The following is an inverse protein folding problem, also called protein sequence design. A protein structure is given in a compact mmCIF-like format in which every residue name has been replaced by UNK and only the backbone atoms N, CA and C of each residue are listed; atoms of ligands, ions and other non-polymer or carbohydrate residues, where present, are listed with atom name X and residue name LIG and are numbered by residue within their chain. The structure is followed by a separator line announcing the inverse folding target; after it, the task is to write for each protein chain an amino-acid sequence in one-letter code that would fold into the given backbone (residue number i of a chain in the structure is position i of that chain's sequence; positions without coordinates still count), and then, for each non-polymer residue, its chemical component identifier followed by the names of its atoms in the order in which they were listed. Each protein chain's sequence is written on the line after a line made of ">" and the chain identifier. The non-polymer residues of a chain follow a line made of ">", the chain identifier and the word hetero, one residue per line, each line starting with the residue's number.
data_IF_321742741795
#
_entry.id   IF_321742741795
#
_cell.length_a   1.000
_cell.length_b   1.000
_cell.length_c   1.000
_cell.angle_alpha   90.00
_cell.angle_beta   90.00
_cell.angle_gamma   90.00
#
_symmetry.space_group_name_H-M   'P 1'
#
loop_
_entity.id
_entity.type
_entity.pdbx_description
1 polymer ?
#
# COMPACT_ATOMS: atom_id res chain seq x y z
N UNK A 1 2.90 4.18 -16.20
CA UNK A 1 2.19 2.61 -16.95
C UNK A 1 1.77 1.57 -15.52
N UNK A 2 0.76 1.45 -15.20
CA UNK A 2 0.16 0.75 -13.60
C UNK A 2 0.04 -0.87 -14.25
N UNK A 3 1.04 -1.75 -13.71
CA UNK A 3 0.81 -3.06 -14.16
C UNK A 3 0.30 -3.47 -13.05
N UNK A 4 -0.96 -4.17 -13.20
CA UNK A 4 -1.61 -5.27 -12.72
C UNK A 4 -1.44 -6.71 -12.43
N UNK A 5 -1.01 -7.06 -11.50
CA UNK A 5 -0.21 -8.85 -11.52
C UNK A 5 -1.58 -9.59 -11.43
N UNK A 6 -2.72 -10.61 -11.39
CA UNK A 6 -2.81 -11.31 -11.43
C UNK A 6 -1.96 -12.96 -10.79
N UNK A 7 -1.65 -13.28 -9.78
CA UNK A 7 -1.45 -14.06 -8.69
C UNK A 7 -2.07 -15.59 -8.65
N UNK A 8 -2.94 -15.33 -10.29
CA UNK A 8 -3.46 -16.89 -10.52
C UNK A 8 -3.24 -17.97 -11.85
N UNK A 9 -3.41 -19.17 -11.42
CA UNK A 9 -3.00 -19.94 -12.97
C UNK A 9 -4.28 -20.51 -13.06
N UNK A 10 -5.30 -20.45 -13.07
CA UNK A 10 -6.94 -20.38 -13.37
C UNK A 10 -6.91 -19.67 -14.75
N UNK A 11 -7.26 -20.32 -15.63
CA UNK A 11 -7.52 -19.67 -16.95
C UNK A 11 -8.70 -18.81 -16.97
N UNK A 12 -9.53 -19.69 -16.68
CA UNK A 12 -11.28 -18.94 -16.34
C UNK A 12 -11.12 -17.75 -15.65
N UNK A 13 -10.88 -18.32 -14.13
CA UNK A 13 -10.89 -16.90 -13.44
C UNK A 13 -10.58 -15.66 -14.15
N UNK A 14 -8.91 -15.80 -14.91
CA UNK A 14 -8.33 -14.91 -15.40
C UNK A 14 -8.97 -14.19 -16.09
N UNK A 15 -9.73 -15.20 -17.32
CA UNK A 15 -10.36 -14.52 -18.19
C UNK A 15 -11.65 -13.66 -18.00
N UNK A 16 -12.01 -13.85 -16.62
CA UNK A 16 -13.80 -13.71 -16.34
C UNK A 16 -12.59 -11.80 -16.15
N UNK A 17 -11.94 -11.90 -15.06
CA UNK A 17 -11.53 -10.60 -14.23
C UNK A 17 -11.00 -9.89 -15.45
N UNK A 18 -10.35 -10.05 -16.43
CA UNK A 18 -9.46 -9.33 -17.26
C UNK A 18 -11.14 -8.82 -18.24
N UNK A 19 -12.01 -9.71 -18.71
CA UNK A 19 -13.12 -9.40 -19.27
C UNK A 19 -13.70 -8.16 -18.47
N UNK A 20 -14.15 -8.37 -16.89
CA UNK A 20 -14.71 -6.97 -15.96
C UNK A 20 -13.72 -5.73 -16.43
N UNK A 21 -12.38 -6.20 -16.34
CA UNK A 21 -11.39 -4.58 -16.12
C UNK A 21 -11.27 -4.19 -17.98
N UNK A 22 -11.79 -4.68 -19.21
CA UNK A 22 -11.79 -4.53 -20.17
C UNK A 22 -13.27 -3.56 -20.21
N UNK A 23 -14.17 -4.53 -19.58
CA UNK A 23 -15.04 -3.41 -19.74
C UNK A 23 -15.23 -1.95 -18.75
N UNK A 24 -14.45 -1.95 -17.65
CA UNK A 24 -14.60 -0.55 -16.27
C UNK A 24 -13.53 0.07 -17.20
N UNK A 25 -12.21 -0.33 -17.81
CA UNK A 25 -10.60 0.70 -18.05
C UNK A 25 -10.48 0.38 -19.38
N UNK A 26 -11.12 0.17 -20.10
CA UNK A 26 -11.46 0.00 -21.89
C UNK A 26 -10.12 1.10 -22.13
N UNK A 27 -10.23 2.62 -21.45
CA UNK A 27 -9.70 3.49 -22.25
C UNK A 27 -8.31 3.36 -21.35
N UNK A 28 -7.81 2.98 -20.61
CA UNK A 28 -6.77 2.92 -20.06
C UNK A 28 -5.63 2.33 -20.04
N UNK A 29 -6.41 0.90 -20.63
CA UNK A 29 -5.53 -0.33 -21.02
C UNK A 29 -5.57 0.22 -22.63
N UNK A 30 -6.58 0.81 -23.40
CA UNK A 30 -6.06 1.12 -24.55
C UNK A 30 -4.93 2.12 -24.78
N UNK A 31 -4.98 3.13 -24.16
CA UNK A 31 -3.61 4.04 -23.71
C UNK A 31 -2.48 2.76 -23.37
N UNK A 32 -2.48 1.96 -22.68
CA UNK A 32 -1.41 1.29 -22.03
C UNK A 32 -1.26 1.96 -21.15
N UNK A 33 -1.81 2.56 -20.27
CA UNK A 33 -1.85 3.36 -18.61
C UNK A 33 -2.01 2.38 -17.80
N UNK A 34 -2.63 1.36 -18.25
CA UNK A 34 -2.71 -0.12 -17.66
C UNK A 34 -2.72 -0.83 -18.62
N UNK A 35 -1.74 -2.13 -17.80
CA UNK A 35 -1.38 -3.43 -18.44
C UNK A 35 -1.77 -4.43 -17.41
N UNK A 36 -2.21 -5.42 -17.81
CA UNK A 36 -3.17 -6.80 -17.16
C UNK A 36 -2.32 -7.79 -17.38
N UNK A 37 -1.76 -8.72 -16.27
CA UNK A 37 -0.63 -9.50 -16.90
C UNK A 37 -0.97 -10.57 -15.40
N UNK A 38 -0.55 -12.00 -16.50
CA UNK A 38 -1.18 -13.37 -15.44
C UNK A 38 0.63 -14.11 -15.50
N UNK A 39 1.10 -14.97 -14.25
CA UNK A 39 2.14 -16.00 -14.57
C UNK A 39 1.57 -16.62 -15.37
N UNK A 40 2.34 -17.66 -16.04
CA UNK A 40 2.09 -18.49 -16.53
C UNK A 40 2.23 -19.77 -15.36
N UNK A 41 1.55 -21.06 -15.51
CA UNK A 41 1.70 -21.90 -13.85
C UNK A 41 3.26 -22.86 -14.42
N UNK A 42 3.66 -22.43 -15.62
CA UNK A 42 5.20 -22.91 -15.61
C UNK A 42 6.00 -22.06 -14.97
N UNK A 43 5.81 -21.01 -14.49
CA UNK A 43 6.57 -20.39 -14.20
C UNK A 43 7.09 -20.94 -12.68
N UNK A 44 5.88 -21.44 -12.02
CA UNK A 44 6.31 -21.88 -10.51
C UNK A 44 6.73 -22.94 -10.29
N UNK A 45 7.68 -23.07 -9.33
CA UNK A 45 8.04 -24.47 -9.31
C UNK A 45 7.52 -25.41 -8.41
N UNK A 46 7.24 -26.64 -8.32
CA UNK A 46 6.74 -27.10 -7.35
C UNK A 46 6.93 -26.66 -6.15
N UNK A 47 6.01 -26.67 -4.93
CA UNK A 47 5.65 -25.52 -4.03
C UNK A 47 5.28 -26.73 -3.09
N UNK A 48 5.50 -27.68 -3.43
CA UNK A 48 4.42 -28.76 -2.82
C UNK A 48 5.69 -28.97 -1.10
N UNK A 49 7.03 -29.51 -1.38
CA UNK A 49 7.81 -30.34 -0.62
C UNK A 49 9.07 -29.13 -0.31
N UNK A 50 8.01 -27.65 0.43
CA UNK A 50 9.46 -26.66 1.14
C UNK A 50 9.24 -27.04 2.66
N UNK A 51 10.73 -26.90 3.07
CA UNK A 51 11.23 -27.49 4.10
C UNK A 51 10.42 -26.06 5.71
N UNK A 52 9.74 -26.19 7.01
CA UNK A 52 8.96 -25.94 7.34
C UNK A 52 10.52 -24.68 8.17
N UNK A 53 10.25 -23.30 8.54
CA UNK A 53 10.78 -22.83 9.22
C UNK A 53 10.37 -21.71 9.74
N UNK A 54 11.17 -20.88 10.89
CA UNK A 54 10.60 -19.94 11.91
C UNK A 54 9.66 -20.32 12.47
N UNK A 55 9.26 -21.72 12.78
CA UNK A 55 7.72 -21.82 13.13
C UNK A 55 6.40 -22.00 12.15
N UNK A 56 6.85 -21.25 11.25
CA UNK A 56 5.30 -21.46 10.14
C UNK A 56 4.77 -22.64 9.83
N UNK A 57 3.20 -22.58 9.74
CA UNK A 57 3.51 -23.77 8.99
C UNK A 57 3.37 -24.09 7.37
N UNK A 58 3.08 -25.22 7.19
CA UNK A 58 2.84 -25.63 5.56
C UNK A 58 2.64 -24.82 4.51
N UNK A 59 1.54 -24.09 5.03
CA UNK A 59 0.54 -23.21 4.33
C UNK A 59 0.99 -22.10 3.99
N UNK A 60 1.45 -21.41 5.30
CA UNK A 60 2.61 -20.34 5.30
C UNK A 60 3.94 -20.27 4.82
N UNK A 61 4.28 -21.11 4.83
CA UNK A 61 5.67 -21.37 4.18
C UNK A 61 4.98 -21.53 2.64
N UNK A 62 4.55 -22.41 1.97
CA UNK A 62 3.90 -22.03 0.24
C UNK A 62 3.50 -20.84 0.46
N UNK A 63 2.91 -20.01 1.22
CA UNK A 63 2.40 -18.63 0.58
C UNK A 63 3.47 -17.71 0.89
N UNK A 64 4.56 -17.54 1.63
CA UNK A 64 5.45 -16.47 1.49
C UNK A 64 6.65 -16.68 0.28
N UNK A 65 6.59 -18.07 0.24
CA UNK A 65 7.42 -18.57 -1.10
C UNK A 65 6.86 -18.10 -2.36
N UNK A 66 5.83 -18.67 -2.53
CA UNK A 66 5.08 -18.18 -3.88
C UNK A 66 4.61 -16.34 -3.99
N UNK A 67 4.89 -15.52 -2.68
CA UNK A 67 4.76 -14.02 -2.72
C UNK A 67 6.27 -13.92 -3.29
N UNK A 68 6.96 -14.15 -2.71
CA UNK A 68 8.34 -13.87 -3.49
C UNK A 68 8.17 -14.01 -4.99
N UNK A 69 8.13 -15.52 -5.64
CA UNK A 69 7.93 -15.37 -7.13
C UNK A 69 7.30 -14.51 -7.59
N UNK A 70 6.02 -14.42 -7.05
CA UNK A 70 4.89 -12.99 -7.34
C UNK A 70 5.69 -11.61 -7.43
N UNK A 71 6.48 -11.46 -6.77
CA UNK A 71 7.09 -9.81 -6.61
C UNK A 71 8.11 -9.78 -7.78
N UNK A 72 8.70 -11.30 -8.06
CA UNK A 72 10.01 -11.51 -8.62
C UNK A 72 9.04 -11.43 -10.35
N UNK A 73 8.05 -11.76 -10.80
CA UNK A 73 7.70 -11.81 -11.91
C UNK A 73 7.09 -10.41 -12.50
N UNK A 74 6.80 -9.66 -11.61
CA UNK A 74 5.83 -8.16 -11.20
C UNK A 74 7.17 -7.75 -11.92
N UNK A 75 7.75 -7.46 -11.03
CA UNK A 75 9.65 -6.90 -10.94
C UNK A 75 9.92 -6.88 -12.47
N UNK A 76 10.33 -8.12 -12.98
CA UNK A 76 11.49 -8.54 -14.01
C UNK A 76 10.31 -7.81 -15.16
N UNK A 77 9.09 -8.06 -15.52
CA UNK A 77 8.08 -7.47 -16.46
C UNK A 77 7.58 -6.03 -16.44
N UNK A 78 7.66 -5.48 -15.14
CA UNK A 78 8.17 -3.82 -14.81
C UNK A 78 9.39 -2.84 -15.65
N UNK A 79 10.30 -3.95 -15.19
CA UNK A 79 11.97 -3.34 -15.37
C UNK A 79 11.67 -2.29 -15.84
N UNK A 80 11.33 -2.58 -17.16
CA UNK A 80 12.21 -1.57 -18.76
C UNK A 80 11.03 -0.61 -18.87
N UNK A 81 10.14 -0.34 -18.11
CA UNK A 81 8.88 0.42 -18.47
C UNK A 81 8.76 1.97 -17.64
N UNK A 82 10.03 2.04 -16.95
CA UNK A 82 10.04 3.09 -16.34
C UNK A 82 11.30 3.73 -15.85
N UNK A 83 11.33 4.64 -14.87
CA UNK A 83 12.90 5.51 -14.50
C UNK A 83 12.91 4.45 -13.32
N UNK A 84 11.60 5.00 -12.38
CA UNK A 84 11.47 4.26 -11.20
C UNK A 84 10.31 3.25 -10.84
N UNK A 85 10.43 2.16 -10.08
CA UNK A 85 9.58 1.29 -9.56
C UNK A 85 8.93 1.50 -9.10
N UNK A 86 7.60 1.32 -8.40
CA UNK A 86 7.34 1.24 -7.26
C UNK A 86 6.16 0.06 -6.84
N UNK A 87 6.40 -0.91 -5.62
CA UNK A 87 5.70 -1.78 -5.16
C UNK A 87 4.12 -1.21 -4.81
N UNK A 88 3.29 -1.69 -4.90
CA UNK A 88 1.50 -1.42 -4.09
C UNK A 88 0.88 -3.44 -4.23
N UNK A 89 0.52 -3.36 -3.17
CA UNK A 89 -0.50 -4.19 -2.76
C UNK A 89 -1.79 -3.67 -3.09
N UNK A 90 -2.64 -4.60 -2.79
CA UNK A 90 -3.99 -4.50 -2.30
C UNK A 90 -4.47 -4.30 -1.16
N UNK A 91 -5.46 -3.73 -1.24
CA UNK A 91 -6.34 -3.28 0.33
C UNK A 91 -5.67 -2.20 1.14
N UNK A 92 -5.16 -1.42 0.10
CA UNK A 92 -4.45 -0.35 0.57
C UNK A 92 -5.23 0.82 0.48
N UNK A 93 -5.33 2.01 1.39
CA UNK A 93 -5.89 2.77 1.64
C UNK A 93 -4.36 4.26 1.42
N UNK A 94 -4.76 5.26 0.43
CA UNK A 94 -3.47 6.24 -0.13
C UNK A 94 -4.47 7.55 0.39
N UNK A 95 -2.82 8.51 1.12
CA UNK A 95 -3.07 10.00 0.95
C UNK A 95 -3.82 10.83 -0.10
N UNK A 96 -4.23 11.89 -0.12
CA UNK A 96 -4.70 12.38 -1.22
C UNK A 96 -3.18 12.93 -1.45
N UNK A 97 -3.12 13.55 -3.13
CA UNK A 97 -1.98 13.92 -3.77
C UNK A 97 -0.76 12.78 -3.38
N UNK A 98 -0.66 11.75 -2.93
CA UNK A 98 0.50 10.37 -3.22
C UNK A 98 1.42 10.94 -4.50
N UNK A 99 0.63 10.29 -5.47
CA UNK A 99 1.07 10.45 -6.95
C UNK A 99 2.54 12.01 -7.07
N UNK A 100 1.67 13.11 -6.66
CA UNK A 100 2.82 14.18 -6.69
C UNK A 100 3.70 14.01 -5.87
N UNK A 101 3.32 13.77 -4.65
CA UNK A 101 4.35 13.88 -3.52
C UNK A 101 5.29 12.92 -3.52
N UNK A 102 5.10 11.57 -4.42
CA UNK A 102 6.22 10.54 -4.15
C UNK A 102 7.24 10.87 -5.56
N UNK A 103 6.74 11.68 -6.72
CA UNK A 103 7.60 11.59 -7.72
C UNK A 103 7.90 13.44 -7.03
N UNK A 104 7.67 14.47 -6.50
CA UNK A 104 8.81 15.63 -6.04
C UNK A 104 9.82 15.00 -5.22
N UNK A 105 9.17 14.08 -4.76
CA UNK A 105 10.45 13.08 -3.36
C UNK A 105 11.71 12.58 -4.37
N UNK A 106 11.10 11.53 -5.35
CA UNK A 106 11.92 11.15 -5.69
C UNK A 106 12.77 11.95 -6.25
N UNK A 107 12.63 13.40 -7.77
CA UNK A 107 13.37 13.84 -7.84
C UNK A 107 14.21 14.67 -7.13
N UNK A 108 13.76 14.89 -6.02
CA UNK A 108 14.87 15.76 -4.57
C UNK A 108 15.87 14.88 -4.47
N UNK A 109 15.79 13.50 -4.52
CA UNK A 109 16.96 12.87 -4.71
C UNK A 109 17.69 12.17 -5.74
N UNK A 110 17.29 12.51 -6.71
CA UNK A 110 17.88 12.41 -7.95
C UNK A 110 19.36 12.38 -8.14
N UNK A 111 19.90 13.24 -6.99
CA UNK A 111 21.27 12.98 -7.00
C UNK A 111 22.06 12.21 -5.93
N UNK A 112 20.91 11.88 -5.22
CA UNK A 112 21.75 11.34 -3.84
C UNK A 112 22.03 9.48 -4.23
N UNK A 113 22.46 8.68 -3.45
CA UNK A 113 22.95 7.39 -3.60
C UNK A 113 21.89 6.95 -2.81
N UNK A 114 20.58 6.07 -3.23
CA UNK A 114 19.85 5.36 -2.13
C UNK A 114 19.70 4.35 -3.20
N UNK A 115 18.78 3.07 -2.32
CA UNK A 115 18.75 1.85 -2.95
C UNK A 115 16.91 1.50 -2.77
N UNK A 116 16.42 2.38 -2.15
CA UNK A 116 14.83 2.17 -1.57
C UNK A 116 14.74 3.14 -1.12
N UNK A 117 13.36 3.74 -1.62
CA UNK A 117 12.57 4.51 -0.99
C UNK A 117 11.22 4.53 -0.53
N UNK A 118 11.28 4.55 0.90
CA UNK A 118 10.16 3.57 1.49
C UNK A 118 8.93 4.70 1.85
N UNK A 119 7.56 4.73 1.20
CA UNK A 119 6.42 5.38 1.47
C UNK A 119 5.45 4.67 2.49
N UNK A 120 5.63 3.42 2.57
CA UNK A 120 5.05 2.78 3.85
C UNK A 120 6.54 1.68 4.98
N UNK A 121 6.14 1.82 6.09
CA UNK A 121 6.80 1.55 6.77
C UNK A 121 6.53 -0.50 7.09
N UNK A 122 5.24 -0.70 6.63
CA UNK A 122 4.01 -2.14 6.68
C UNK A 122 4.89 -2.92 5.19
N UNK A 123 4.91 -3.79 5.57
CA UNK A 123 5.60 -5.17 4.17
C UNK A 123 6.62 -4.40 2.85
N UNK A 124 5.99 -4.93 1.69
CA UNK A 124 6.59 -4.52 0.82
C UNK A 124 5.59 -3.41 -0.28
N UNK A 125 4.82 -2.80 0.67
CA UNK A 125 3.81 -1.80 0.61
C UNK A 125 4.69 -0.20 0.18
N UNK A 126 4.53 0.24 -1.36
CA UNK A 126 5.54 1.87 -1.29
C UNK A 126 6.35 1.44 -1.12
N UNK A 127 7.11 0.40 -1.52
CA UNK A 127 9.17 0.73 -1.60
C UNK A 127 9.06 0.73 -3.47
N UNK A 128 10.00 1.61 -3.66
CA UNK A 128 10.34 2.22 -4.47
C UNK A 128 11.73 2.06 -4.84
N UNK A 129 12.28 1.81 -6.28
CA UNK A 129 13.26 1.60 -6.24
C UNK A 129 13.70 1.95 -8.27
N UNK A 130 15.02 2.02 -8.13
CA UNK A 130 15.45 2.56 -9.31
C UNK A 130 15.69 1.03 -10.52
N UNK A 131 15.06 1.62 -11.93
CA UNK A 131 14.85 0.58 -12.43
C UNK A 131 16.29 -0.41 -12.77
N UNK A 132 17.20 0.36 -12.79
CA UNK A 132 18.74 -0.23 -13.19
C UNK A 132 18.97 -0.89 -11.96
N UNK A 133 18.84 -1.26 -10.77
CA UNK A 133 18.60 -1.76 -9.64
C UNK A 133 17.65 -2.91 -9.29
N UNK A 134 16.39 -2.73 -10.40
CA UNK A 134 15.71 -3.95 -10.12
C UNK A 134 16.25 -5.51 -10.14
N UNK A 135 17.15 -5.78 -11.24
CA UNK A 135 17.78 -6.97 -11.78
C UNK A 135 18.74 -7.57 -10.54
N UNK A 136 19.18 -6.80 -9.59
CA UNK A 136 19.66 -7.11 -8.79
C UNK A 136 19.00 -7.58 -7.76
N UNK A 137 18.32 -7.04 -7.43
CA UNK A 137 17.28 -7.06 -6.16
C UNK A 137 16.43 -8.51 -6.75
N UNK A 138 15.93 -8.65 -8.04
CA UNK A 138 14.85 -9.68 -8.58
C UNK A 138 15.94 -11.13 -7.98
N UNK A 139 17.42 -11.19 -8.93
CA UNK A 139 18.41 -12.00 -8.66
C UNK A 139 18.15 -12.51 -7.35
N UNK A 140 18.43 -11.67 -6.22
CA UNK A 140 18.78 -11.90 -4.59
C UNK A 140 17.60 -12.29 -4.22
N UNK A 141 16.28 -11.94 -4.07
CA UNK A 141 15.39 -12.85 -3.98
C UNK A 141 15.19 -13.81 -4.39
N UNK A 142 15.22 -14.22 -6.27
CA UNK A 142 14.93 -15.30 -6.59
C UNK A 142 16.23 -16.75 -6.01
N UNK A 143 17.44 -16.15 -5.46
CA UNK A 143 18.39 -17.08 -4.87
C UNK A 143 17.53 -17.24 -3.95
N UNK A 144 16.76 -17.06 -2.66
CA UNK A 144 16.65 -16.88 -1.55
C UNK A 144 15.17 -17.11 -1.16
N UNK A 145 14.30 -17.33 -2.30
CA UNK A 145 12.82 -17.23 -2.53
C UNK A 145 12.07 -18.07 -1.26
N UNK A 146 12.87 -19.58 -1.28
CA UNK A 146 12.75 -20.36 0.01
C UNK A 146 12.60 -19.63 1.23
N UNK A 147 13.67 -19.59 1.70
CA UNK A 147 14.54 -19.12 2.49
C UNK A 147 14.06 -18.01 3.65
N UNK A 148 13.14 -16.85 3.12
CA UNK A 148 12.88 -15.74 3.85
C UNK A 148 11.77 -15.15 3.46
N UNK A 149 10.20 -14.73 3.97
CA UNK A 149 9.79 -13.74 3.27
C UNK A 149 10.72 -12.27 2.85
N UNK A 150 9.50 -11.42 1.76
CA UNK A 150 10.27 -10.68 1.02
C UNK A 150 10.93 -9.44 1.80
N UNK A 151 10.67 -8.93 3.13
CA UNK A 151 10.32 -7.73 3.85
C UNK A 151 12.55 -8.08 4.44
N UNK A 152 12.36 -9.43 4.75
CA UNK A 152 13.69 -10.16 5.36
C UNK A 152 14.59 -9.86 4.09
N UNK A 153 14.48 -10.61 3.07
CA UNK A 153 14.90 -10.53 1.82
C UNK A 153 15.45 -9.05 1.45
N UNK A 154 14.51 -8.32 1.76
CA UNK A 154 15.00 -6.51 1.21
C UNK A 154 16.25 -5.67 2.12
N UNK A 155 16.06 -6.23 3.39
CA UNK A 155 17.07 -5.93 4.34
C UNK A 155 18.19 -6.78 4.49
N UNK A 156 18.15 -7.75 4.15
CA UNK A 156 19.58 -8.85 4.19
C UNK A 156 20.28 -8.17 2.69
N UNK A 157 19.34 -7.81 1.49
CA UNK A 157 20.28 -6.66 0.38
C UNK A 157 20.88 -5.87 1.25
N UNK A 158 20.30 -4.75 1.79
CA UNK A 158 20.79 -4.04 2.41
C UNK A 158 22.27 -4.25 3.47
N UNK A 159 21.95 -5.22 4.04
CA UNK A 159 23.02 -6.25 4.92
C UNK A 159 24.41 -6.66 4.60
N UNK A 160 24.14 -7.22 3.27
CA UNK A 160 25.56 -7.39 2.60
C UNK A 160 26.17 -6.14 1.65
N UNK A 161 25.47 -5.35 1.61
CA UNK A 161 25.89 -4.58 0.31
C UNK A 161 26.49 -2.82 1.72
N UNK A 162 26.17 -3.06 2.82
CA UNK A 162 26.98 -2.07 3.30
C UNK A 162 27.17 -2.27 5.19
N UNK A 163 27.08 -3.45 5.84
CA UNK A 163 27.36 -3.78 7.26
C UNK A 163 28.32 -4.31 7.21
N UNK A 164 29.31 -3.76 7.99
CA UNK A 164 30.48 -4.53 8.34
C UNK A 164 30.58 -5.69 10.00
N UNK A 165 30.89 -6.94 9.46
CA UNK A 165 30.32 -7.90 10.37
C UNK A 165 31.67 -7.46 11.66
N UNK A 166 32.38 -6.56 11.61
CA UNK A 166 33.05 -6.17 12.60
C UNK A 166 33.08 -5.35 13.89
N UNK A 167 31.55 -4.28 13.28
CA UNK A 167 30.90 -3.30 14.02
C UNK A 167 30.02 -3.73 14.41
N UNK A 168 29.30 -2.64 15.16
CA UNK A 168 27.95 -3.18 16.13
C UNK A 168 26.79 -2.74 15.42
N UNK A 169 25.50 -3.03 15.89
CA UNK A 169 24.56 -3.11 15.05
C UNK A 169 24.09 -1.89 14.76
N UNK A 170 24.17 -0.97 15.69
CA UNK A 170 23.89 0.74 15.88
C UNK A 170 24.50 1.43 14.18
N UNK A 171 25.90 0.79 13.76
CA UNK A 171 27.02 1.23 12.66
C UNK A 171 25.88 0.16 11.50
N UNK A 172 25.54 -0.73 11.35
CA UNK A 172 24.91 -1.35 10.49
C UNK A 172 23.26 -0.54 10.31
N UNK A 173 22.74 -0.23 10.92
CA UNK A 173 21.60 0.10 11.04
C UNK A 173 21.65 2.07 10.12
N UNK A 174 22.69 2.37 10.99
CA UNK A 174 22.75 3.97 10.52
C UNK A 174 23.73 3.61 8.71
N UNK A 175 23.86 2.59 7.93
CA UNK A 175 24.49 2.38 6.98
C UNK A 175 23.10 2.24 6.27
N UNK A 176 22.32 0.90 6.73
CA UNK A 176 21.64 0.44 6.12
C UNK A 176 20.62 2.00 5.87
N UNK A 177 20.04 2.96 6.85
CA UNK A 177 19.54 4.42 6.44
C UNK A 177 19.79 5.14 5.54
N UNK A 178 21.09 4.80 5.57
CA UNK A 178 22.03 6.22 4.08
C UNK A 178 21.16 5.22 3.06
N UNK A 179 20.70 3.95 2.45
CA UNK A 179 20.51 3.82 1.34
C UNK A 179 18.88 3.24 1.54
N UNK A 180 17.87 2.96 2.46
CA UNK A 180 17.20 3.01 2.78
C UNK A 180 16.29 4.52 3.23
N UNK A 181 15.96 5.05 2.39
CA UNK A 181 15.39 6.36 2.97
C UNK A 181 14.10 6.67 3.05
N UNK A 182 13.19 6.80 3.97
CA UNK A 182 11.58 6.79 4.45
C UNK A 182 11.25 8.47 4.21
N UNK A 183 10.38 8.30 3.39
CA UNK A 183 9.01 9.45 3.21
C UNK A 183 8.35 9.44 4.41
N UNK A 184 8.53 10.81 5.28
CA UNK A 184 7.68 10.59 6.25
C UNK A 184 6.18 12.32 5.96
N UNK A 185 5.33 11.93 6.74
CA UNK A 185 4.62 10.92 6.98
C UNK A 185 4.12 9.57 5.93
N UNK A 186 3.73 8.64 6.07
CA UNK A 186 3.56 7.75 5.48
C UNK A 186 2.41 7.94 4.52
N UNK A 187 2.28 7.93 3.09
CA UNK A 187 1.27 7.49 1.95
C UNK A 187 0.23 6.36 1.97
N UNK A 188 0.92 5.41 2.14
CA UNK A 188 0.13 4.32 2.30
C UNK A 188 -0.58 3.46 3.56
N UNK A 189 -1.66 2.77 3.63
CA UNK A 189 -1.58 2.44 4.93
C UNK A 189 -2.75 0.66 4.14
N UNK A 190 -1.87 -0.26 4.63
CA UNK A 190 -3.08 -1.84 4.28
C UNK A 190 -4.57 -1.63 5.27
N UNK A 191 -5.65 -1.70 4.70
CA UNK A 191 -6.83 -1.89 5.51
C UNK A 191 -7.62 -3.18 5.30
N UNK A 192 -6.61 -4.07 4.60
CA UNK A 192 -7.29 -5.50 4.37
C UNK A 192 -7.41 -6.18 5.93
N UNK A 193 -8.84 -6.24 6.21
CA UNK A 193 -8.53 -7.22 7.41
C UNK A 193 -8.46 -8.70 8.06
N UNK A 194 -8.55 -9.20 6.87
CA UNK A 194 -8.64 -10.54 6.52
C UNK A 194 -7.41 -11.08 5.73
N UNK A 195 -6.67 -11.31 5.88
CA UNK A 195 -5.48 -11.73 4.83
C UNK A 195 -5.87 -13.46 4.19
N UNK A 196 -5.15 -13.63 2.98
CA UNK A 196 -5.24 -14.19 2.17
C UNK A 196 -4.75 -15.89 2.96
N UNK A 197 -4.02 -16.04 3.93
CA UNK A 197 -4.06 -16.73 5.00
C UNK A 197 -5.21 -17.16 5.89
N UNK A 198 -5.83 -18.06 5.59
CA UNK A 198 -7.25 -18.64 6.87
C UNK A 198 -7.17 -18.22 7.89
N UNK A 199 -7.51 -17.29 8.95
CA UNK A 199 -7.92 -17.19 10.37
C UNK A 199 -6.58 -16.30 10.47
N UNK A 200 -5.99 -15.66 9.74
CA UNK A 200 -4.70 -14.23 10.33
C UNK A 200 -5.62 -12.69 9.66
N UNK A 201 -6.33 -12.78 11.14
CA UNK A 201 -6.69 -10.70 11.03
C UNK A 201 -5.37 -9.97 11.31
N UNK A 202 -5.07 -9.12 10.25
CA UNK A 202 -4.25 -8.20 10.07
C UNK A 202 -4.95 -6.81 10.98
N UNK A 203 -4.05 -6.71 12.15
CA UNK A 203 -4.88 -5.21 12.42
C UNK A 203 -3.22 -4.26 12.55
N UNK A 204 -2.15 -4.60 11.84
CA UNK A 204 -1.53 -3.20 11.85
C UNK A 204 -1.23 -2.40 11.00
N UNK A 205 -1.16 -1.38 11.98
CA UNK A 205 -1.23 0.15 11.14
C UNK A 205 0.28 0.54 11.36
N UNK A 206 0.48 1.40 10.62
CA UNK A 206 1.26 2.53 9.94
C UNK A 206 1.64 3.52 11.02
N UNK A 207 2.67 3.43 12.30
CA UNK A 207 2.58 4.39 12.99
C UNK A 207 2.89 5.70 12.60
N UNK A 208 3.70 5.94 11.28
CA UNK A 208 3.30 7.12 10.88
C UNK A 208 2.22 7.55 9.53
N UNK A 209 1.68 6.50 9.59
CA UNK A 209 0.19 6.80 8.53
C UNK A 209 -0.33 7.96 9.37
N UNK A 210 -0.52 9.14 9.49
CA UNK A 210 -1.23 10.13 10.13
C UNK A 210 -2.44 9.86 9.39
N UNK A 211 -3.81 9.60 10.09
CA UNK A 211 -5.04 9.16 9.62
C UNK A 211 -5.67 10.38 9.10
N UNK A 212 -6.17 10.54 7.85
CA UNK A 212 -6.66 11.72 7.32
C UNK A 212 -7.18 12.49 8.27
N UNK A 213 -6.84 13.99 8.57
CA UNK A 213 -7.87 14.71 9.95
C UNK A 213 -9.35 14.24 9.14
N UNK A 214 -10.04 13.71 9.95
CA UNK A 214 -11.45 13.67 9.57
C UNK A 214 -12.31 14.93 9.82
N UNK A 215 -11.48 15.26 10.39
CA UNK A 215 -11.85 17.06 9.97
C UNK A 215 -10.94 17.83 9.54
N UNK A 216 -11.78 17.95 8.09
CA UNK A 216 -11.09 19.04 7.69
C UNK A 216 -11.42 20.70 8.77
N UNK A 217 -10.32 21.31 8.49
CA UNK A 217 -10.17 22.98 9.15
C UNK A 217 -11.34 23.91 8.63
N UNK A 218 -11.99 24.14 8.71
CA UNK A 218 -13.74 24.70 8.14
C UNK A 218 -14.18 26.07 8.92
N UNK A 219 -14.68 26.67 8.53
CA UNK A 219 -15.73 28.19 9.37
C UNK A 219 -16.81 28.02 8.60
N UNK A 220 -17.78 28.14 9.27
CA UNK A 220 -18.94 27.65 8.88
C UNK A 220 -19.90 29.11 9.32
N UNK A 221 -20.56 29.90 8.61
CA UNK A 221 -21.21 30.53 8.98
C UNK A 221 -22.40 30.88 10.55
N UNK A 222 -23.04 31.24 11.09
CA UNK A 222 -23.57 30.90 12.25
C UNK A 222 -25.07 29.93 12.35
N UNK A 223 -25.17 28.96 12.58
CA UNK A 223 -26.41 28.34 12.32
C UNK A 223 -26.70 27.30 13.94
N UNK A 224 -27.54 27.31 14.39
CA UNK A 224 -28.34 26.02 15.29
C UNK A 224 -28.58 24.88 14.41
N UNK A 225 -27.76 24.14 15.13
CA UNK A 225 -27.63 22.66 14.30
C UNK A 225 -28.34 21.62 14.90
N UNK A 226 -29.11 20.82 14.30
CA UNK A 226 -29.44 19.35 15.50
C UNK A 226 -30.12 17.96 14.15
N UNK A 227 -30.07 17.62 15.12
CA UNK A 227 -30.46 16.16 14.14
C UNK A 227 -31.24 14.56 14.46
N UNK A 228 -31.83 14.20 14.51
CA UNK A 228 -32.83 13.07 15.44
C UNK A 228 -31.37 11.69 15.33
N UNK A 229 -30.31 11.56 14.23
CA UNK A 229 -29.42 10.59 14.59
C UNK A 229 -28.67 10.64 16.24
N UNK A 230 -28.74 8.99 16.41
CA UNK A 230 -28.12 9.06 18.03
C UNK A 230 -26.85 9.44 17.54
N UNK A 231 -26.38 10.27 18.27
CA UNK A 231 -25.21 10.30 18.57
C UNK A 231 -24.06 9.04 18.90
N UNK A 232 -23.14 8.50 18.15
CA UNK A 232 -21.83 7.75 19.03
C UNK A 232 -20.65 8.71 19.72
N UNK A 233 -20.55 7.61 20.64
CA UNK A 233 -19.28 8.27 21.35
C UNK A 233 -18.76 9.77 21.73
N UNK A 234 -19.96 10.18 21.52
CA UNK A 234 -20.06 11.90 21.73
C UNK A 234 -19.43 12.67 20.20
N UNK A 235 -19.32 12.13 19.52
CA UNK A 235 -19.10 13.04 18.38
C UNK A 235 -20.23 13.76 17.49
N UNK A 236 -20.77 14.83 18.13
CA UNK A 236 -21.88 15.41 17.29
C UNK A 236 -21.75 16.09 16.28
N UNK A 237 -22.94 16.67 15.96
CA UNK A 237 -23.04 17.19 14.92
C UNK A 237 -22.65 18.64 15.04
N UNK A 238 -23.04 19.51 16.52
CA UNK A 238 -22.13 20.93 16.68
C UNK A 238 -20.64 21.06 16.48
N UNK A 239 -20.02 20.26 17.03
CA UNK A 239 -18.58 20.19 17.11
C UNK A 239 -18.06 19.91 15.93
N UNK A 240 -19.37 19.36 14.85
CA UNK A 240 -18.53 18.98 13.03
C UNK A 240 -19.01 20.83 12.51
N UNK A 241 -19.79 21.07 13.10
CA UNK A 241 -20.43 22.30 12.72
C UNK A 241 -19.22 23.31 12.84
N UNK A 242 -19.08 23.41 14.17
CA UNK A 242 -18.03 24.32 14.53
C UNK A 242 -16.23 24.58 14.05
N UNK A 243 -16.08 23.04 13.39
CA UNK A 243 -14.89 22.25 12.95
C UNK A 243 -14.03 22.49 13.99
N UNK A 244 -14.50 21.42 15.27
CA UNK A 244 -13.67 20.89 16.01
C UNK A 244 -13.60 19.16 16.44
N UNK A 245 -14.33 18.83 15.85
CA UNK A 245 -14.43 17.21 15.79
C UNK A 245 -15.41 16.54 14.13
N UNK A 246 -15.46 15.18 14.71
CA UNK A 246 -16.43 15.07 12.79
C UNK A 246 -17.59 14.34 13.74
N UNK A 247 -18.65 14.15 12.71
CA UNK A 247 -19.83 14.06 13.14
C UNK A 247 -20.14 12.12 12.94
N UNK A 248 -20.39 11.36 14.02
CA UNK A 248 -20.90 10.26 14.54
C UNK A 248 -21.56 9.44 14.87
N UNK A 249 -23.35 9.13 14.02
CA UNK A 249 -24.31 8.69 14.54
C UNK A 249 -23.96 7.49 14.26
N UNK A 250 -25.27 6.46 14.69
CA UNK A 250 -25.74 5.36 14.00
C UNK A 250 -26.62 5.11 12.66
N UNK A 251 -26.82 4.36 12.32
CA UNK A 251 -27.22 4.09 10.64
C UNK A 251 -28.56 4.62 11.00
N UNK A 252 -28.85 5.73 9.88
CA UNK A 252 -29.99 6.16 9.77
C UNK A 252 -31.30 5.65 9.25
N UNK A 253 -32.25 5.97 10.04
CA UNK A 253 -33.64 5.10 9.34
C UNK A 253 -34.33 6.19 8.65
N UNK A 254 -35.33 5.88 7.61
CA UNK A 254 -36.65 6.33 7.10
C UNK A 254 -37.11 7.83 7.74
N UNK A 255 -36.34 9.02 7.94
CA UNK A 255 -37.54 9.86 8.22
C UNK A 255 -36.44 10.68 9.29
N UNK A 256 -35.49 10.17 9.40
CA UNK A 256 -33.79 10.49 10.11
C UNK A 256 -33.51 12.00 9.41
N UNK A 257 -33.14 13.37 10.08
CA UNK A 257 -32.94 14.84 9.96
C UNK A 257 -31.66 14.93 9.99
N UNK A 258 -31.09 15.98 9.82
CA UNK A 258 -29.64 16.53 10.08
C UNK A 258 -30.43 17.88 9.57
N UNK A 259 -30.35 18.65 10.29
CA UNK A 259 -30.96 20.52 9.96
C UNK A 259 -29.86 21.40 10.22
N UNK A 260 -29.90 22.56 9.56
CA UNK A 260 -28.92 23.74 9.71
C UNK A 260 -30.08 24.62 9.42
N UNK A 261 -29.82 25.44 10.66
CA UNK A 261 -31.14 26.67 10.35
C UNK A 261 -30.21 27.48 10.78
N UNK A 262 -30.21 28.75 9.67
CA UNK A 262 -29.23 30.09 9.83
C UNK A 262 -30.12 31.13 10.46
N UNK A 263 -29.70 32.03 10.86
CA UNK A 263 -30.60 33.39 11.19
C UNK A 263 -30.60 34.41 10.63
N UNK A 264 -29.57 34.45 8.87
CA UNK A 264 -29.46 34.97 8.20
C UNK A 264 -29.80 34.01 6.52
N UNK A 265 -29.88 34.44 5.35
CA UNK A 265 -29.73 33.93 4.28
C UNK A 265 -28.37 34.06 3.81
N UNK A 266 -27.90 32.77 3.56
CA UNK A 266 -26.69 32.29 3.49
C UNK A 266 -26.75 31.44 1.91
N UNK A 267 -25.69 32.15 1.17
CA UNK A 267 -25.34 31.21 -0.19
C UNK A 267 -24.75 29.79 0.44
N UNK A 268 -25.40 29.23 -0.78
CA UNK A 268 -24.60 27.37 -0.43
C UNK A 268 -24.24 27.33 -1.41
N UNK A 269 -23.34 26.57 -1.75
CA UNK A 269 -22.58 26.61 -3.30
C UNK A 269 -22.53 24.57 -3.00
N UNK A 270 -22.41 24.28 -3.75
CA UNK A 270 -22.50 22.69 -3.86
C UNK A 270 -20.83 22.15 -3.87
#
# INVERSE_FOLDING_TARGET
>A
VFVFVFFQTDLDYVNSVVASLEKEFSTEINSGLVEVIAPPASYYPDLTNLKETFGDSKERVRWRTKQNLDYCFLMMYAQKKGVYYIQLEDDIVVKQNYFSTIKNFALQLASEDWMILEFSQLGFIGKMFQSPDITLIVEFIFMFYKEKPIDWLLDHILWVKVCNPEKDAKHCDRQKSNLRIRFRPSLFQHVGLHSSLAGKIQKLTDKDFLKPLLHKIHVNPPAEVSTSLKVYQGHTLEKTYVGEDFFWAVTPVAGDYILFKFDKPVNVER
#
